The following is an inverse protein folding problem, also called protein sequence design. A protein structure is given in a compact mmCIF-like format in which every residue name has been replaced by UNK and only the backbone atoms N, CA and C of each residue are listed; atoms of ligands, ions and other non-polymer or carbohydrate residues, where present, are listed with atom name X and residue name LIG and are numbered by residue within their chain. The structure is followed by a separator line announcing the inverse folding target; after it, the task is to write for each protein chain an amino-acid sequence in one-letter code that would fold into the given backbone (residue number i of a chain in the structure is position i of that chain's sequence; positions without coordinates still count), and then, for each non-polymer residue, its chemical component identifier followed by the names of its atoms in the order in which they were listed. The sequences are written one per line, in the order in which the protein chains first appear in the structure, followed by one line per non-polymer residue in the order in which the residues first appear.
data_IF_797491694181
#
_entry.id   IF_797491694181
#
_cell.length_a   1.000
_cell.length_b   1.000
_cell.length_c   1.000
_cell.angle_alpha   90.00
_cell.angle_beta   90.00
_cell.angle_gamma   90.00
#
_symmetry.space_group_name_H-M   'P 1'
#
loop_
_entity.id
_entity.type
_entity.pdbx_description
1 polymer ?
#
# COMPACT_ATOMS: atom_id res chain seq x y z
N UNK A 1 12.06 -9.71 12.56
CA UNK A 1 12.07 -9.29 11.02
C UNK A 1 10.82 -9.92 10.41
N UNK A 2 11.20 -8.99 9.27
CA UNK A 2 9.53 -8.51 8.73
C UNK A 2 10.20 -9.29 7.09
N UNK A 3 9.12 -10.01 6.44
CA UNK A 3 9.22 -10.73 5.29
C UNK A 3 7.95 -9.93 4.29
N UNK A 4 8.49 -9.18 3.38
CA UNK A 4 7.65 -8.53 2.12
C UNK A 4 7.52 -9.36 0.83
N UNK A 5 6.11 -9.78 0.47
CA UNK A 5 6.13 -10.10 -0.23
C UNK A 5 5.21 -8.70 -1.58
N UNK A 6 5.44 -8.78 -2.80
CA UNK A 6 4.80 -7.92 -3.38
C UNK A 6 4.71 -9.51 -5.03
N UNK A 7 3.39 -8.79 -4.64
CA UNK A 7 2.28 -9.37 -5.43
C UNK A 7 2.78 -9.11 -7.23
N UNK A 8 3.04 -10.05 -7.81
CA UNK A 8 3.51 -9.97 -9.41
C UNK A 8 2.24 -9.29 -10.05
N UNK A 9 0.71 -9.83 -9.86
CA UNK A 9 -0.28 -9.43 -10.35
C UNK A 9 -0.78 -7.71 -10.53
N UNK A 10 -1.36 -7.28 -8.96
CA UNK A 10 -1.74 -6.58 -8.48
C UNK A 10 -0.37 -5.75 -8.22
N UNK A 11 0.71 -6.00 -8.00
CA UNK A 11 2.04 -4.63 -7.53
C UNK A 11 1.42 -4.50 -6.25
N UNK A 12 0.66 -5.41 -4.79
CA UNK A 12 -0.01 -5.64 -4.05
C UNK A 12 1.44 -5.75 -2.97
N UNK A 13 1.36 -5.17 -2.27
CA UNK A 13 2.49 -5.23 -1.06
C UNK A 13 1.98 -6.00 0.29
N UNK A 14 2.62 -7.33 0.41
CA UNK A 14 1.97 -8.24 2.05
C UNK A 14 3.01 -8.06 2.80
N UNK A 15 2.88 -8.16 4.20
CA UNK A 15 3.81 -8.21 5.06
C UNK A 15 3.56 -8.93 6.23
N UNK A 16 4.39 -9.76 6.30
CA UNK A 16 4.78 -11.07 7.30
C UNK A 16 5.13 -10.61 8.62
N UNK A 17 5.26 -10.40 9.91
CA UNK A 17 6.34 -10.30 11.16
C UNK A 17 6.62 -11.48 11.62
N UNK A 18 8.15 -11.91 11.46
CA UNK A 18 8.88 -13.14 12.08
C UNK A 18 9.24 -13.00 13.08
N UNK A 19 9.55 -13.75 13.91
CA UNK A 19 10.27 -13.67 15.31
C UNK A 19 11.70 -14.34 14.59
N UNK A 20 11.85 -15.57 13.82
CA UNK A 20 12.90 -15.69 13.67
C UNK A 20 13.08 -16.21 11.86
N UNK A 21 14.24 -15.79 11.29
CA UNK A 21 14.20 -16.19 9.34
C UNK A 21 15.11 -17.73 9.83
N UNK A 22 13.90 -18.43 9.82
CA UNK A 22 14.49 -19.49 9.06
C UNK A 22 14.33 -19.95 7.70
N UNK A 23 14.84 -20.88 7.09
CA UNK A 23 14.51 -21.41 5.71
C UNK A 23 12.71 -22.26 5.51
N UNK A 24 12.41 -22.85 6.71
CA UNK A 24 11.05 -23.55 6.82
C UNK A 24 10.13 -22.67 6.87
N UNK A 25 10.45 -21.00 7.38
CA UNK A 25 9.52 -20.40 7.82
C UNK A 25 9.35 -19.52 6.85
N UNK A 26 10.23 -19.58 5.94
CA UNK A 26 10.18 -18.46 4.31
C UNK A 26 9.17 -19.57 3.57
N UNK A 27 9.73 -20.79 3.73
CA UNK A 27 8.94 -21.86 2.54
C UNK A 27 7.63 -22.07 2.53
N UNK A 28 7.09 -21.96 3.75
CA UNK A 28 5.69 -22.23 4.45
C UNK A 28 4.78 -20.58 3.86
N UNK A 29 5.66 -19.70 4.44
CA UNK A 29 4.99 -18.55 3.99
C UNK A 29 4.83 -18.06 2.60
N UNK A 30 6.10 -18.33 1.55
CA UNK A 30 5.64 -18.23 0.77
C UNK A 30 4.93 -19.03 -0.20
N UNK A 31 4.29 -20.67 0.16
CA UNK A 31 3.44 -21.12 -0.13
C UNK A 31 2.06 -20.91 0.44
N UNK A 32 2.08 -20.63 1.86
CA UNK A 32 0.59 -20.11 2.01
C UNK A 32 0.27 -18.75 1.05
N UNK A 33 1.30 -17.30 0.66
CA UNK A 33 0.95 -16.66 0.32
C UNK A 33 0.36 -16.99 -1.40
N UNK A 34 1.01 -18.27 -2.15
CA UNK A 34 0.68 -18.22 -3.20
C UNK A 34 -0.68 -19.33 -2.77
N UNK A 35 -1.17 -20.32 -2.33
CA UNK A 35 -1.96 -21.23 -2.36
C UNK A 35 -3.21 -20.46 -1.80
N UNK A 36 -2.99 -18.87 -0.73
CA UNK A 36 -3.79 -18.37 -0.16
C UNK A 36 -5.27 -17.45 -1.33
N UNK A 37 -5.92 -17.37 -1.48
CA UNK A 37 -7.18 -16.70 -1.74
C UNK A 37 -6.99 -14.92 -1.23
N UNK A 38 -6.19 -14.17 -2.08
CA UNK A 38 -5.55 -12.47 -1.48
C UNK A 38 -7.31 -11.86 -1.71
N UNK A 39 -7.64 -11.23 0.00
CA UNK A 39 -8.51 -10.22 0.21
C UNK A 39 -9.01 -9.05 -1.29
N UNK A 40 -7.70 -8.57 -1.55
CA UNK A 40 -7.90 -7.98 -2.54
C UNK A 40 -8.86 -8.03 -4.11
N UNK A 41 -7.99 -9.74 -4.66
CA UNK A 41 -8.27 -10.12 -5.51
C UNK A 41 -9.34 -11.25 -5.56
N UNK A 42 -9.59 -11.80 -4.79
CA UNK A 42 -10.70 -12.64 -4.23
C UNK A 42 -10.07 -14.29 -4.79
N UNK A 43 -8.92 -14.07 -5.48
CA UNK A 43 -7.99 -15.33 -6.09
C UNK A 43 -6.72 -15.74 -5.79
N UNK A 44 -6.68 -16.60 -5.98
CA UNK A 44 -4.78 -16.85 -5.40
C UNK A 44 -3.48 -16.52 -6.93
N UNK A 45 -2.44 -16.28 -5.69
CA UNK A 45 -1.95 -15.42 -7.03
C UNK A 45 -1.05 -16.63 -7.84
N UNK A 46 -1.46 -17.88 -7.16
CA UNK A 46 -0.57 -19.12 -7.87
C UNK A 46 -1.74 -19.25 -9.32
N UNK A 47 -3.13 -19.35 -9.44
CA UNK A 47 -3.81 -19.47 -9.88
C UNK A 47 -3.80 -18.03 -10.97
N UNK A 48 -3.74 -16.94 -11.11
CA UNK A 48 -3.53 -15.68 -11.72
C UNK A 48 -2.34 -15.76 -12.67
N UNK A 49 -1.13 -16.45 -11.96
CA UNK A 49 0.18 -16.78 -12.76
C UNK A 49 0.09 -17.88 -14.20
N UNK A 50 -0.24 -18.90 -12.97
CA UNK A 50 -0.35 -20.39 -13.89
C UNK A 50 -1.39 -20.61 -14.41
N UNK A 51 -2.57 -19.73 -14.41
CA UNK A 51 -4.08 -20.24 -14.72
C UNK A 51 -4.40 -21.52 -14.84
N UNK A 52 -4.07 -22.20 -13.66
CA UNK A 52 -4.32 -23.53 -13.13
C UNK A 52 -4.73 -23.60 -11.59
N UNK A 53 -5.60 -23.90 -10.92
CA UNK A 53 -5.73 -24.06 -9.60
C UNK A 53 -4.65 -25.39 -8.98
N UNK A 54 -4.05 -24.97 -8.05
CA UNK A 54 -3.30 -26.09 -7.54
C UNK A 54 -3.43 -26.88 -6.47
N UNK A 55 -2.64 -28.14 -6.19
CA UNK A 55 -2.42 -28.98 -4.90
C UNK A 55 -1.77 -28.13 -4.19
N UNK A 56 -2.49 -27.82 -2.69
CA UNK A 56 -1.85 -27.44 -1.57
C UNK A 56 -0.62 -28.21 -1.04
N UNK A 57 0.41 -28.16 -0.56
CA UNK A 57 1.45 -29.08 -0.16
C UNK A 57 0.84 -30.19 0.78
N UNK A 58 0.06 -29.61 1.73
CA UNK A 58 -1.33 -30.26 2.57
C UNK A 58 -1.85 -31.00 1.91
N UNK A 59 -2.36 -31.04 0.98
CA UNK A 59 -3.21 -31.95 0.26
C UNK A 59 -2.39 -33.02 -0.09
N UNK A 60 -1.29 -32.81 -0.58
CA UNK A 60 -0.38 -33.95 -1.13
C UNK A 60 0.21 -34.63 0.06
N UNK A 61 0.55 -34.17 0.95
CA UNK A 61 1.11 -34.64 2.32
C UNK A 61 -0.17 -35.67 3.10
N UNK A 62 -1.38 -35.34 3.19
CA UNK A 62 -2.35 -36.43 3.89
C UNK A 62 -3.38 -36.84 2.63
N UNK A 63 -2.58 -36.95 1.51
CA UNK A 63 -3.80 -38.24 0.79
C UNK A 63 -5.03 -37.33 0.65
N UNK A 64 -5.39 -36.26 0.20
CA UNK A 64 -6.62 -35.43 -0.21
C UNK A 64 -7.45 -36.38 -1.14
N UNK A 65 -8.56 -36.00 -1.26
CA UNK A 65 -9.70 -36.54 -2.14
C UNK A 65 -9.10 -36.60 -3.70
N UNK A 66 -8.35 -35.29 -3.73
CA UNK A 66 -8.28 -34.81 -5.08
C UNK A 66 -6.91 -35.61 -5.69
N UNK A 67 -6.42 -35.91 -4.68
CA UNK A 67 -5.47 -37.24 -5.17
C UNK A 67 -5.51 -38.53 -5.35
N UNK A 68 -6.84 -38.67 -4.45
CA UNK A 68 -7.21 -40.41 -4.24
C UNK A 68 -7.71 -40.37 -5.49
N UNK A 69 -8.69 -39.70 -5.98
CA UNK A 69 -9.64 -39.70 -7.09
C UNK A 69 -9.22 -38.86 -8.68
N UNK A 70 -7.62 -38.73 -8.43
CA UNK A 70 -7.01 -38.51 -9.56
C UNK A 70 -7.60 -38.93 -10.69
N UNK A 71 -7.77 -38.55 -11.88
CA UNK A 71 -7.69 -38.91 -13.59
C UNK A 71 -7.26 -38.05 -14.09
N UNK A 72 -6.45 -38.48 -15.24
CA UNK A 72 -5.36 -37.61 -16.04
C UNK A 72 -6.48 -37.13 -17.08
N UNK A 73 -7.26 -37.88 -18.32
CA UNK A 73 -8.18 -37.53 -18.92
C UNK A 73 -8.85 -36.20 -18.47
N UNK A 74 -9.84 -36.59 -17.51
CA UNK A 74 -10.79 -35.50 -16.63
C UNK A 74 -9.84 -34.39 -16.74
N UNK A 75 -8.89 -34.22 -15.75
CA UNK A 75 -8.15 -33.11 -15.05
C UNK A 75 -7.45 -32.29 -16.43
N UNK A 76 -7.19 -33.39 -17.91
CA UNK A 76 -7.13 -32.57 -19.13
C UNK A 76 -7.97 -31.56 -19.44
N UNK A 77 -9.37 -31.90 -19.41
CA UNK A 77 -10.34 -31.31 -19.77
C UNK A 77 -10.88 -29.93 -18.91
N UNK A 78 -10.44 -30.24 -17.72
CA UNK A 78 -10.72 -29.32 -16.44
C UNK A 78 -9.52 -28.43 -16.95
N UNK A 79 -7.99 -28.38 -17.05
CA UNK A 79 -7.27 -27.43 -17.62
C UNK A 79 -8.14 -26.17 -18.93
N UNK A 80 -8.28 -27.24 -19.97
CA UNK A 80 -8.54 -26.90 -21.07
C UNK A 80 -9.83 -25.48 -20.55
N UNK A 81 -10.79 -26.23 -19.68
CA UNK A 81 -11.77 -25.25 -19.55
C UNK A 81 -11.33 -24.09 -18.53
N UNK A 82 -10.48 -24.45 -17.70
CA UNK A 82 -9.89 -23.40 -16.54
C UNK A 82 -9.02 -22.03 -17.36
N UNK A 83 -8.15 -22.89 -18.95
CA UNK A 83 -7.59 -21.95 -20.17
C UNK A 83 -8.59 -20.87 -20.23
N UNK A 84 -9.82 -21.24 -20.91
CA UNK A 84 -11.05 -20.65 -21.54
C UNK A 84 -11.67 -19.19 -20.49
N UNK A 85 -11.55 -19.98 -19.16
CA UNK A 85 -12.03 -19.20 -18.40
C UNK A 85 -11.50 -18.14 -17.76
N UNK A 86 -9.90 -18.31 -17.99
CA UNK A 86 -8.92 -17.47 -17.11
C UNK A 86 -8.88 -16.01 -17.45
N UNK A 87 -9.35 -15.52 -18.83
CA UNK A 87 -9.16 -13.90 -18.61
C UNK A 87 -10.40 -13.01 -17.85
N UNK A 88 -11.26 -14.23 -17.95
CA UNK A 88 -12.47 -13.52 -17.16
C UNK A 88 -12.03 -13.42 -15.91
N UNK A 89 -11.69 -14.93 -15.35
CA UNK A 89 -11.66 -14.39 -13.71
C UNK A 89 -9.80 -13.58 -13.49
N UNK A 90 -9.33 -13.19 -14.64
CA UNK A 90 -8.29 -12.03 -14.16
C UNK A 90 -9.11 -10.26 -14.49
N UNK A 91 -10.06 -10.25 -15.31
CA UNK A 91 -10.42 -9.22 -15.30
C UNK A 91 -11.42 -9.07 -14.12
N UNK A 92 -12.17 -10.25 -13.51
CA UNK A 92 -12.50 -9.86 -12.24
C UNK A 92 -11.89 -9.65 -10.74
N UNK A 93 -10.37 -10.51 -10.76
CA UNK A 93 -9.56 -10.23 -9.67
C UNK A 93 -9.24 -8.51 -10.33
N UNK A 94 -8.83 -7.96 -11.34
CA UNK A 94 -8.93 -6.58 -11.24
C UNK A 94 -9.80 -5.58 -11.11
N UNK A 95 -11.26 -6.12 -10.88
CA UNK A 95 -11.72 -4.95 -10.44
C UNK A 95 -12.07 -5.24 -9.29
N UNK A 96 -12.09 -6.41 -9.08
CA UNK A 96 -11.75 -6.30 -7.50
C UNK A 96 -10.66 -5.32 -6.24
N UNK A 97 -9.51 -5.75 -7.23
CA UNK A 97 -8.38 -5.03 -6.84
C UNK A 97 -8.69 -3.15 -6.93
N UNK A 98 -9.05 -2.87 -7.75
CA UNK A 98 -9.71 -1.77 -8.69
C UNK A 98 -10.50 -0.64 -7.12
N UNK A 99 -11.33 -1.93 -7.00
CA UNK A 99 -12.42 -1.61 -5.93
C UNK A 99 -11.65 -1.53 -4.78
N UNK A 100 -11.26 -2.74 -4.28
CA UNK A 100 -10.08 -2.06 -2.86
C UNK A 100 -9.39 -0.97 -3.17
N UNK A 101 -8.38 -0.84 -3.80
CA UNK A 101 -7.73 0.84 -4.13
C UNK A 101 -8.73 2.21 -3.69
N UNK A 102 -9.90 1.71 -4.66
CA UNK A 102 -10.43 3.19 -4.21
C UNK A 102 -11.26 2.90 -2.83
N UNK A 103 -11.53 2.09 -2.31
CA UNK A 103 -12.23 2.09 -1.00
C UNK A 103 -11.17 2.18 -0.45
N UNK A 104 -9.68 2.09 0.10
CA UNK A 104 -8.67 2.27 0.75
C UNK A 104 -8.30 4.11 0.74
N UNK A 105 -8.21 4.57 -0.78
CA UNK A 105 -8.37 5.63 -0.87
C UNK A 105 -9.49 7.09 -0.18
N UNK A 106 -10.47 6.56 -0.60
CA UNK A 106 -11.79 7.38 -0.24
C UNK A 106 -11.70 7.08 1.27
N UNK A 107 -11.15 6.23 2.26
CA UNK A 107 -10.98 6.17 3.87
C UNK A 107 -10.27 6.79 4.17
N UNK A 108 -8.68 7.07 3.48
CA UNK A 108 -7.73 7.71 3.63
C UNK A 108 -8.46 9.55 3.57
N UNK A 109 -8.90 9.79 2.26
CA UNK A 109 -9.33 10.88 1.43
C UNK A 109 -10.57 11.31 2.87
N UNK A 110 -11.14 10.77 3.25
CA UNK A 110 -12.04 11.07 3.98
C UNK A 110 -11.93 11.67 5.57
N UNK A 111 -10.33 11.48 5.74
CA UNK A 111 -9.57 12.08 6.89
C UNK A 111 -8.63 12.94 6.87
N UNK A 112 -8.96 13.54 5.34
CA UNK A 112 -8.05 14.61 4.55
C UNK A 112 -8.88 15.76 4.79
N UNK A 113 -8.60 16.68 5.84
CA UNK A 113 -9.19 17.95 5.40
C UNK A 113 -8.33 18.53 4.79
N UNK A 114 -8.53 19.18 3.40
CA UNK A 114 -8.25 20.06 2.41
C UNK A 114 -8.02 21.45 2.83
N UNK A 115 -6.37 21.70 3.39
CA UNK A 115 -5.94 22.87 3.91
C UNK A 115 -5.61 23.96 2.93
N UNK A 116 -6.48 24.93 2.48
CA UNK A 116 -6.18 26.21 2.28
C UNK A 116 -5.98 27.42 2.57
N UNK A 117 -4.83 28.14 1.91
CA UNK A 117 -4.62 29.51 2.62
C UNK A 117 -4.58 30.71 1.71
N UNK A 118 -5.30 31.92 1.85
CA UNK A 118 -5.17 32.99 0.98
C UNK A 118 -3.81 34.07 1.13
N UNK A 119 -3.95 34.46 0.37
CA UNK A 119 -2.55 35.68 0.56
C UNK A 119 -2.68 36.98 1.28
N UNK A 120 -1.96 37.30 2.31
CA UNK A 120 -2.39 37.97 3.54
C UNK A 120 -2.71 37.14 5.51
N UNK A 121 -3.11 35.46 4.78
CA UNK A 121 -3.09 34.53 5.56
C UNK A 121 -2.13 34.92 6.60
N UNK A 122 -2.10 34.21 7.78
CA UNK A 122 -1.33 34.76 9.51
C UNK A 122 -0.83 33.03 9.63
N UNK A 123 0.26 32.79 9.04
CA UNK A 123 0.52 31.01 9.15
C UNK A 123 1.42 30.29 10.44
N UNK A 124 1.27 29.28 11.02
CA UNK A 124 2.57 29.14 12.09
C UNK A 124 2.94 27.90 10.91
N UNK A 125 4.75 27.84 11.03
CA UNK A 125 5.14 26.74 10.22
C UNK A 125 6.43 25.74 11.21
N UNK A 126 5.38 24.61 11.25
CA UNK A 126 6.31 23.44 11.54
C UNK A 126 7.97 23.81 11.34
N UNK A 127 8.42 23.68 12.70
CA UNK A 127 9.76 23.71 13.04
C UNK A 127 10.34 22.08 12.67
N UNK A 128 11.01 21.66 11.87
CA UNK A 128 11.84 20.38 11.71
C UNK A 128 12.99 20.36 12.95
N UNK A 129 13.00 18.85 13.25
CA UNK A 129 14.06 18.94 14.15
C UNK A 129 15.80 19.79 14.12
N UNK A 130 16.00 20.01 12.92
CA UNK A 130 17.27 20.81 12.54
C UNK A 130 17.33 21.81 12.92
N UNK A 131 16.15 22.71 13.05
CA UNK A 131 15.83 24.21 13.30
C UNK A 131 15.19 24.54 14.83
N UNK A 132 14.91 23.57 15.02
CA UNK A 132 14.81 23.70 16.98
C UNK A 132 15.88 24.44 17.49
N UNK A 133 15.72 24.98 18.31
CA UNK A 133 17.28 26.25 18.88
C UNK A 133 17.54 24.97 19.84
N UNK A 134 18.70 23.96 19.88
CA UNK A 134 19.04 23.12 20.45
C UNK A 134 19.41 23.98 22.46
N UNK A 135 19.41 25.51 22.56
CA UNK A 135 19.65 25.45 23.50
C UNK A 135 18.39 25.59 24.47
N UNK A 136 17.24 25.48 23.97
CA UNK A 136 15.52 25.11 24.47
C UNK A 136 15.49 23.87 24.68
N UNK A 137 16.14 22.81 24.33
CA UNK A 137 15.97 21.50 25.10
C UNK A 137 14.84 21.06 24.39
N UNK A 138 14.40 19.77 24.63
CA UNK A 138 13.11 18.67 24.69
C UNK A 138 11.88 19.77 24.77
N UNK A 139 12.13 20.78 25.11
CA UNK A 139 10.71 21.54 24.87
C UNK A 139 10.55 23.02 24.37
N UNK A 140 11.56 23.13 23.56
CA UNK A 140 11.15 23.82 22.42
C UNK A 140 10.13 24.32 21.29
N UNK A 141 9.31 24.79 21.03
CA UNK A 141 8.28 24.66 20.78
C UNK A 141 8.36 24.17 19.09
N UNK A 142 7.04 23.33 18.83
CA UNK A 142 6.97 22.24 17.19
C UNK A 142 7.16 23.11 16.09
N UNK A 143 5.96 24.39 16.32
CA UNK A 143 6.08 25.43 15.59
C UNK A 143 7.14 26.85 16.20
N UNK A 144 7.21 27.28 14.51
CA UNK A 144 8.02 28.85 14.34
C UNK A 144 7.02 29.72 13.91
N UNK A 145 6.97 31.21 14.76
CA UNK A 145 6.45 32.18 13.99
C UNK A 145 5.10 32.24 13.75
N UNK A 146 4.45 33.46 13.34
CA UNK A 146 3.68 33.81 12.51
C UNK A 146 4.41 33.96 11.57
N UNK A 147 3.86 33.39 10.24
CA UNK A 147 4.34 33.67 8.88
C UNK A 147 2.96 34.56 8.25
N UNK A 148 3.58 35.56 7.06
CA UNK A 148 1.91 36.04 6.50
C UNK A 148 2.40 35.03 5.07
N UNK A 149 1.47 34.68 4.28
CA UNK A 149 1.08 34.03 3.10
C UNK A 149 1.57 35.14 1.85
N UNK A 150 2.55 34.98 0.73
CA UNK A 150 2.48 36.18 -0.16
C UNK A 150 2.19 35.49 -1.51
N UNK A 151 2.39 34.34 -1.56
CA UNK A 151 1.59 33.92 -3.12
C UNK A 151 1.33 31.89 -2.70
N UNK A 152 0.10 32.11 -3.13
CA UNK A 152 -0.21 30.53 -3.82
C UNK A 152 0.20 29.76 -4.79
N UNK A 153 0.59 28.93 -5.03
CA UNK A 153 1.30 27.90 -6.55
C UNK A 153 0.03 27.63 -7.09
N UNK A 154 -0.71 27.42 -6.31
CA UNK A 154 -2.37 26.39 -6.85
C UNK A 154 -2.22 24.85 -6.59
N UNK A 155 -1.20 24.45 -6.09
CA UNK A 155 -1.00 23.08 -6.18
C UNK A 155 -0.37 22.66 -4.06
N UNK A 156 -1.45 23.33 -3.63
CA UNK A 156 -0.79 23.48 -2.07
C UNK A 156 0.62 24.30 -1.57
N UNK A 157 0.96 24.25 -2.26
CA UNK A 157 2.44 24.95 -1.98
C UNK A 157 2.22 26.85 -2.22
N UNK A 158 2.45 27.48 -0.80
CA UNK A 158 2.96 28.94 -0.53
C UNK A 158 3.95 29.27 -0.59
N UNK A 159 4.40 30.62 -0.82
CA UNK A 159 5.45 31.31 -0.11
C UNK A 159 4.82 31.97 0.94
N UNK A 160 5.89 32.56 1.60
CA UNK A 160 5.61 32.77 3.20
C UNK A 160 6.70 34.27 3.23
N UNK A 161 6.29 35.26 3.84
CA UNK A 161 7.31 36.21 4.43
C UNK A 161 6.99 36.51 5.91
N UNK A 162 8.50 36.66 6.47
CA UNK A 162 8.27 37.32 8.15
C UNK A 162 7.64 38.30 8.12
N UNK A 163 7.05 38.89 9.50
CA UNK A 163 6.63 39.81 9.59
C UNK A 163 6.66 41.12 9.89
N UNK A 164 8.50 41.08 9.70
CA UNK A 164 9.33 42.09 9.17
C UNK A 164 9.65 42.44 7.60
N UNK A 165 8.42 41.68 6.57
CA UNK A 165 8.21 41.95 5.24
C UNK A 165 9.49 41.40 4.64
N UNK A 166 10.69 40.26 4.89
CA UNK A 166 11.57 39.58 4.90
C UNK A 166 10.96 38.49 3.81
N UNK A 167 11.04 38.13 2.45
CA UNK A 167 10.97 37.08 1.63
C UNK A 167 11.21 35.83 2.03
N UNK A 168 10.64 34.67 2.58
CA UNK A 168 11.26 33.72 2.85
C UNK A 168 11.84 32.79 1.43
N UNK A 169 13.16 32.25 1.42
CA UNK A 169 13.26 31.72 -0.35
C UNK A 169 12.50 30.48 -0.57
N UNK A 170 11.79 29.61 0.09
CA UNK A 170 11.68 28.58 0.07
C UNK A 170 10.13 28.01 -0.03
N UNK A 171 9.72 27.87 -0.92
CA UNK A 171 7.94 27.69 -0.77
C UNK A 171 7.78 26.02 0.20
N UNK A 172 6.47 26.43 1.00
CA UNK A 172 5.87 25.80 1.49
C UNK A 172 4.71 24.87 1.41
N UNK A 173 4.24 23.45 2.00
CA UNK A 173 3.30 22.68 1.00
C UNK A 173 2.66 22.50 2.73
N UNK A 174 0.95 22.97 2.17
CA UNK A 174 0.18 22.81 3.14
C UNK A 174 0.34 22.32 4.33
N UNK A 175 0.41 21.34 4.48
CA UNK A 175 0.83 20.24 5.31
C UNK A 175 1.92 20.38 6.43
N UNK A 176 2.89 21.47 6.71
CA UNK A 176 3.53 21.87 7.05
C UNK A 176 3.17 23.40 7.83
N UNK A 177 1.99 23.82 7.37
CA UNK A 177 1.48 25.19 7.76
C UNK A 177 0.54 25.11 8.31
#
# INVERSE_FOLDING_TARGET
FLLVAIDYFTKWIGACPLAKITTENIRNIIWAYHYTPQSTTQETPYRLTYRIDAMILMEVRETSHRCQVFNSEQNAQEIAADLDLIDELKDEARIHEEACKLRASRRYNTRLRPCSFRVGDLMWRLLGDARRDTLEGKLAPNWGGPFRVVEDLENGEYRLEELSGKAIPRTWHATHL
#
